data_IF_745501727325
#
_entry.id   IF_745501727325
#
_cell.length_a   1.000
_cell.length_b   1.000
_cell.length_c   1.000
_cell.angle_alpha   90.00
_cell.angle_beta   90.00
_cell.angle_gamma   90.00
#
_symmetry.space_group_name_H-M   'P 1'
#
loop_
_entity.id
_entity.type
_entity.pdbx_description
1 polymer ?
#
# COMPACT_ATOMS: atom_id res chain seq x y z
N UNK A 1 -3.22 46.85 45.94
CA UNK A 1 -2.87 46.44 44.91
C UNK A 1 -1.78 45.22 45.61
N UNK A 2 -2.46 44.34 44.98
CA UNK A 2 -1.39 42.68 45.30
C UNK A 2 -1.23 41.87 44.05
N UNK A 3 -0.26 42.17 43.57
CA UNK A 3 0.42 41.89 41.99
C UNK A 3 -0.31 40.61 42.10
N UNK A 4 -0.68 40.38 40.76
CA UNK A 4 -1.33 39.08 40.28
C UNK A 4 0.27 38.24 40.05
N UNK A 5 0.22 37.15 40.61
CA UNK A 5 1.46 36.15 40.20
C UNK A 5 0.97 35.45 39.06
N UNK A 6 1.47 35.51 37.97
CA UNK A 6 0.99 34.73 36.51
C UNK A 6 1.69 33.88 36.55
N UNK A 7 0.76 32.60 36.66
CA UNK A 7 1.38 31.28 36.34
C UNK A 7 1.96 31.15 34.83
N UNK A 8 3.52 31.84 34.53
CA UNK A 8 3.83 30.98 33.59
C UNK A 8 4.34 29.63 33.42
N UNK A 9 3.76 28.96 32.35
CA UNK A 9 3.88 27.92 32.54
C UNK A 9 5.50 27.67 31.88
N UNK A 10 5.98 27.34 32.99
CA UNK A 10 7.94 27.18 32.82
C UNK A 10 7.87 25.83 32.77
N UNK A 11 8.89 25.33 31.46
CA UNK A 11 9.95 24.10 31.56
C UNK A 11 11.24 24.72 32.09
N UNK A 12 11.10 23.32 33.21
CA UNK A 12 12.49 24.05 34.28
C UNK A 12 13.87 23.49 33.75
N UNK A 13 13.34 23.13 32.70
CA UNK A 13 14.75 21.97 31.95
C UNK A 13 15.40 22.57 31.04
N UNK A 14 17.25 23.04 31.32
CA UNK A 14 17.91 24.07 30.43
C UNK A 14 17.83 23.21 29.53
N UNK A 15 17.74 22.10 28.97
CA UNK A 15 17.53 21.38 27.51
C UNK A 15 16.64 21.47 27.03
N UNK A 16 15.98 22.46 26.63
CA UNK A 16 14.63 22.58 26.09
C UNK A 16 14.22 23.93 25.46
N UNK A 17 14.97 24.07 24.08
CA UNK A 17 14.59 24.69 23.31
C UNK A 17 13.11 25.90 23.13
N UNK A 18 13.09 26.89 23.80
CA UNK A 18 11.35 27.52 23.36
C UNK A 18 11.38 27.57 21.98
N UNK A 19 12.13 27.47 20.53
CA UNK A 19 11.64 27.49 19.13
C UNK A 19 11.41 25.62 19.16
N UNK A 20 11.50 25.03 19.70
CA UNK A 20 10.75 24.01 19.63
C UNK A 20 9.29 23.71 20.32
N UNK A 21 8.32 24.94 20.65
CA UNK A 21 7.13 24.75 21.26
C UNK A 21 6.40 24.70 19.97
N UNK A 22 5.40 24.35 19.96
CA UNK A 22 4.17 24.02 19.06
C UNK A 22 3.19 25.88 19.14
N UNK A 23 3.87 26.82 18.36
CA UNK A 23 3.10 28.11 18.37
C UNK A 23 2.12 28.28 17.54
N UNK A 24 0.81 28.04 17.96
CA UNK A 24 -0.58 27.82 17.14
C UNK A 24 -0.91 29.58 17.43
N UNK A 25 -1.65 29.98 16.15
CA UNK A 25 -1.99 31.25 15.95
C UNK A 25 -3.10 31.01 17.30
N UNK A 26 -2.77 32.69 17.97
CA UNK A 26 -4.05 32.30 19.46
C UNK A 26 -3.54 32.01 20.81
N UNK A 27 -2.77 31.23 20.62
CA UNK A 27 -2.16 30.59 22.21
C UNK A 27 -1.77 31.97 23.00
N UNK A 28 -2.77 32.53 23.50
CA UNK A 28 -2.68 33.55 25.14
C UNK A 28 -1.74 33.18 26.08
N UNK A 29 -0.56 33.33 26.17
CA UNK A 29 0.01 33.34 27.46
C UNK A 29 -0.16 33.40 28.57
N UNK A 30 -1.12 32.52 29.02
CA UNK A 30 -1.21 32.49 30.39
C UNK A 30 -1.73 31.77 31.51
N UNK A 31 -2.26 30.45 30.96
CA UNK A 31 -2.40 28.96 31.79
C UNK A 31 -2.05 27.58 31.28
N UNK A 32 -1.27 27.98 29.49
CA UNK A 32 -1.12 26.71 29.21
C UNK A 32 -0.05 26.16 28.70
N UNK A 33 0.60 24.74 29.25
CA UNK A 33 1.93 24.26 28.69
C UNK A 33 1.91 23.56 27.22
N UNK A 34 2.79 24.52 26.59
CA UNK A 34 2.56 24.33 24.69
C UNK A 34 3.45 22.78 24.59
N UNK A 35 2.67 21.91 23.99
CA UNK A 35 3.05 20.74 23.72
C UNK A 35 4.53 20.86 22.96
N UNK A 36 5.76 19.96 23.65
CA UNK A 36 7.08 20.32 22.98
C UNK A 36 7.07 19.59 22.27
N UNK A 37 7.65 19.80 21.00
CA UNK A 37 7.57 19.34 19.48
C UNK A 37 9.20 18.33 19.11
N UNK A 38 9.31 17.71 19.29
CA UNK A 38 10.41 16.74 18.97
C UNK A 38 10.77 16.28 17.37
N UNK A 39 11.81 16.98 16.48
CA UNK A 39 11.85 16.55 15.34
C UNK A 39 11.38 14.86 14.94
N UNK A 40 10.47 14.53 14.50
CA UNK A 40 10.53 13.11 13.87
C UNK A 40 11.38 13.08 12.90
N UNK A 41 11.88 11.39 13.31
CA UNK A 41 12.73 10.81 12.57
C UNK A 41 12.00 10.39 11.54
N UNK A 42 13.40 10.06 10.45
CA UNK A 42 13.14 9.79 9.15
C UNK A 42 13.66 10.72 7.69
N UNK A 43 14.14 9.64 7.01
CA UNK A 43 13.74 10.14 5.86
C UNK A 43 12.40 9.96 4.85
N UNK A 44 11.67 11.85 4.01
CA UNK A 44 10.44 11.44 3.84
C UNK A 44 10.87 10.75 2.43
N UNK A 45 10.33 9.62 2.15
CA UNK A 45 9.77 9.11 0.62
C UNK A 45 9.17 10.26 -0.17
N UNK A 46 9.93 10.19 -1.46
CA UNK A 46 9.35 11.15 -2.15
C UNK A 46 8.70 10.05 -3.87
N UNK A 47 7.30 9.71 -3.58
CA UNK A 47 6.35 8.96 -5.08
C UNK A 47 6.83 9.68 -6.25
N UNK A 48 7.05 8.49 -7.41
CA UNK A 48 6.78 9.24 -8.61
C UNK A 48 5.44 8.92 -9.14
N UNK A 49 4.82 10.06 -8.96
CA UNK A 49 3.44 9.86 -9.58
C UNK A 49 3.83 10.27 -11.09
N UNK A 50 4.75 10.37 -11.48
CA UNK A 50 4.56 10.11 -13.16
C UNK A 50 4.02 8.78 -13.92
N UNK A 51 4.87 7.54 -13.09
CA UNK A 51 4.81 6.20 -12.84
C UNK A 51 3.19 5.41 -12.54
N UNK A 52 2.69 6.36 -11.66
CA UNK A 52 1.48 5.99 -10.31
C UNK A 52 0.46 6.42 -11.45
N UNK A 53 -0.43 5.26 -11.98
CA UNK A 53 -1.61 5.37 -12.88
C UNK A 53 -2.72 5.74 -11.87
N UNK A 54 -3.60 7.04 -12.28
CA UNK A 54 -4.70 7.62 -11.86
C UNK A 54 -5.22 6.30 -11.53
N UNK A 55 -6.24 5.35 -12.56
CA UNK A 55 -6.40 4.58 -12.58
C UNK A 55 -6.12 3.02 -13.37
N UNK A 56 -6.25 2.04 -12.70
CA UNK A 56 -6.02 0.73 -13.23
C UNK A 56 -7.00 0.06 -13.62
N UNK A 57 -7.29 -0.68 -14.64
CA UNK A 57 -8.29 -1.56 -14.60
C UNK A 57 -8.04 -2.85 -15.26
N UNK A 58 -8.70 -3.59 -14.37
CA UNK A 58 -8.59 -5.46 -14.82
C UNK A 58 -9.82 -5.94 -14.78
N UNK A 59 -9.71 -6.82 -15.38
CA UNK A 59 -11.01 -8.36 -15.37
C UNK A 59 -11.22 -8.53 -13.99
N UNK A 60 -12.43 -8.92 -13.40
CA UNK A 60 -12.81 -9.73 -12.33
C UNK A 60 -11.75 -10.77 -12.08
N UNK A 61 -11.06 -11.65 -11.04
CA UNK A 61 -10.50 -12.41 -10.67
C UNK A 61 -8.86 -12.59 -11.36
N UNK A 62 -8.77 -11.34 -11.88
CA UNK A 62 -7.29 -10.90 -12.33
C UNK A 62 -6.13 -10.67 -11.15
N UNK A 63 -5.50 -11.19 -10.69
CA UNK A 63 -4.25 -11.01 -9.96
C UNK A 63 -3.82 -9.72 -9.98
N UNK A 64 -3.84 -8.58 -8.92
CA UNK A 64 -3.35 -7.03 -9.01
C UNK A 64 -2.60 -6.79 -8.17
N UNK A 65 -1.85 -6.36 -8.26
CA UNK A 65 -0.44 -5.74 -7.16
C UNK A 65 0.12 -4.33 -7.69
N UNK A 66 -0.23 -3.06 -7.00
CA UNK A 66 0.20 -1.89 -6.87
C UNK A 66 1.79 -2.03 -7.34
N UNK A 67 2.38 -1.29 -8.00
CA UNK A 67 3.79 -0.82 -8.03
C UNK A 67 3.94 0.51 -7.77
N UNK A 68 4.43 0.40 -6.48
CA UNK A 68 4.84 2.03 -5.78
C UNK A 68 6.19 2.99 -5.99
N UNK A 69 6.57 3.67 -6.98
CA UNK A 69 7.43 3.91 -7.66
C UNK A 69 8.10 5.06 -6.46
N UNK A 70 9.33 5.32 -6.53
CA UNK A 70 10.21 6.11 -5.25
C UNK A 70 10.75 7.10 -6.88
N UNK A 71 11.60 8.39 -6.07
CA UNK A 71 12.16 8.99 -7.05
C UNK A 71 13.71 9.20 -6.35
N UNK A 72 13.23 8.89 -4.65
CA UNK A 72 14.71 8.62 -3.92
C UNK A 72 14.79 7.08 -3.11
N UNK A 73 14.64 6.58 -3.61
CA UNK A 73 14.53 4.91 -3.21
C UNK A 73 15.63 4.65 -2.74
N UNK A 74 16.99 4.82 -2.55
CA UNK A 74 17.85 4.74 -2.16
C UNK A 74 18.27 5.19 -1.01
N UNK A 75 17.69 6.11 -0.27
CA UNK A 75 17.76 7.21 0.64
C UNK A 75 17.48 6.62 1.97
N UNK A 76 16.32 5.79 2.53
CA UNK A 76 16.19 4.87 3.77
C UNK A 76 15.58 3.53 2.74
N UNK A 77 15.46 2.81 4.18
CA UNK A 77 14.91 1.59 4.14
C UNK A 77 13.37 1.80 4.18
N UNK A 78 12.31 2.08 3.06
CA UNK A 78 11.28 2.40 3.12
C UNK A 78 10.26 1.33 3.45
N UNK A 79 8.81 1.24 3.82
CA UNK A 79 7.71 0.54 3.69
C UNK A 79 6.83 0.87 2.90
N UNK A 80 6.10 -0.06 2.10
CA UNK A 80 4.87 0.34 1.18
C UNK A 80 3.68 -0.09 2.02
N UNK A 81 2.83 0.59 1.13
CA UNK A 81 1.39 -0.13 1.38
C UNK A 81 0.28 0.57 0.45
N UNK A 82 -0.40 -0.61 0.69
CA UNK A 82 -1.79 0.01 -0.44
C UNK A 82 -2.86 -0.31 0.27
N UNK A 83 -3.43 0.90 1.31
CA UNK A 83 -4.99 1.15 1.87
C UNK A 83 -6.20 1.17 0.99
N UNK A 84 -7.53 0.43 0.80
CA UNK A 84 -8.99 1.31 0.74
C UNK A 84 -8.51 3.16 1.31
N UNK A 85 -9.11 3.32 0.23
CA UNK A 85 -9.19 4.54 0.97
C UNK A 85 -10.95 5.32 -0.03
N UNK A 86 -11.92 4.98 1.05
CA UNK A 86 -13.59 5.26 1.04
C UNK A 86 -13.66 6.83 1.79
N UNK A 87 -13.78 7.68 0.38
CA UNK A 87 -14.66 9.20 0.58
C UNK A 87 -15.72 9.37 0.98
N UNK A 88 -16.48 8.16 0.73
CA UNK A 88 -18.16 7.87 1.12
C UNK A 88 -18.43 8.62 2.82
N UNK A 89 -19.06 9.62 2.84
CA UNK A 89 -19.86 9.79 4.03
C UNK A 89 -21.30 9.09 4.50
N UNK A 90 -20.76 8.43 6.06
CA UNK A 90 -21.90 7.41 6.61
C UNK A 90 -23.23 7.06 6.10
N UNK A 91 -23.28 7.70 5.26
CA UNK A 91 -25.01 7.32 4.30
C UNK A 91 -24.89 6.80 2.86
N UNK A 92 -23.73 6.66 2.83
CA UNK A 92 -23.98 5.57 1.46
C UNK A 92 -22.70 3.96 1.91
N UNK A 93 -23.60 2.81 0.96
CA UNK A 93 -22.34 1.78 1.41
C UNK A 93 -21.01 2.03 1.03
N UNK A 94 -20.27 1.21 2.29
CA UNK A 94 -18.90 1.43 2.38
C UNK A 94 -18.28 0.37 0.90
N UNK A 95 -16.85 1.40 0.21
CA UNK A 95 -16.84 0.70 -1.10
C UNK A 95 -15.00 0.30 -0.39
N UNK A 96 -15.12 -1.03 -0.02
CA UNK A 96 -13.94 -1.31 0.51
C UNK A 96 -13.84 -2.39 0.71
N UNK A 97 -12.08 -2.69 0.44
CA UNK A 97 -12.27 -3.84 -0.18
C UNK A 97 -10.99 -4.31 0.69
N UNK A 98 -11.47 -5.26 1.91
CA UNK A 98 -10.57 -6.22 3.06
C UNK A 98 -9.83 -7.07 2.72
N UNK A 99 -8.86 -7.95 3.37
CA UNK A 99 -8.22 -6.93 4.42
C UNK A 99 -7.22 -5.82 3.64
N UNK A 100 -7.34 -5.05 4.69
CA UNK A 100 -5.65 -4.14 4.66
C UNK A 100 -4.46 -4.72 5.14
N UNK A 101 -3.15 -4.53 4.60
CA UNK A 101 -1.92 -5.14 4.53
C UNK A 101 -1.28 -4.46 5.29
N UNK A 102 -0.33 -5.03 6.27
CA UNK A 102 0.74 -4.03 6.77
C UNK A 102 1.90 -3.26 5.63
N UNK A 103 2.58 -2.52 5.94
CA UNK A 103 3.56 -2.42 5.10
C UNK A 103 4.44 -3.13 5.13
N UNK A 104 5.42 -3.20 4.19
CA UNK A 104 5.99 -4.29 3.48
C UNK A 104 7.13 -3.66 3.01
N UNK A 105 8.45 -4.19 2.78
CA UNK A 105 9.59 -3.07 2.45
C UNK A 105 9.77 -3.44 0.79
N UNK A 106 9.16 -4.17 0.20
CA UNK A 106 8.59 -4.22 -1.45
C UNK A 106 7.90 -3.30 -1.47
N UNK A 107 8.23 -2.55 -2.97
CA UNK A 107 7.26 -1.59 -3.39
C UNK A 107 6.15 -2.09 -4.42
N UNK A 108 5.82 -3.22 -4.64
CA UNK A 108 5.15 -4.03 -5.14
C UNK A 108 4.25 -4.46 -3.96
N UNK A 109 2.87 -4.22 -3.48
CA UNK A 109 2.29 -4.02 -2.85
C UNK A 109 0.66 -5.09 -3.08
N UNK A 110 0.38 -6.07 -3.10
CA UNK A 110 -1.18 -6.68 -3.08
C UNK A 110 -1.88 -6.62 -2.17
N UNK A 111 -3.26 -6.14 -2.25
CA UNK A 111 -4.49 -6.46 -1.61
C UNK A 111 -5.28 -7.66 -0.96
N UNK A 112 -4.10 -9.12 -1.66
CA UNK A 112 -5.12 -10.50 -1.66
C UNK A 112 -4.33 -11.52 -0.57
N UNK A 113 -5.53 -11.29 0.10
CA UNK A 113 -5.12 -12.75 1.09
C UNK A 113 -3.97 -13.93 0.83
N UNK A 114 -3.17 -13.96 1.23
CA UNK A 114 -1.75 -14.78 0.89
C UNK A 114 -1.84 -16.26 1.26
N UNK A 115 -1.20 -17.16 0.68
CA UNK A 115 -1.47 -19.28 1.44
C UNK A 115 -0.02 -18.74 2.49
N UNK A 116 -0.72 -19.30 3.80
CA UNK A 116 -0.38 -20.31 4.98
C UNK A 116 0.35 -21.55 4.48
N UNK A 117 1.71 -20.98 3.80
CA UNK A 117 2.49 -22.62 3.83
C UNK A 117 2.53 -23.18 2.45
N UNK A 118 3.33 -23.64 2.03
CA UNK A 118 2.98 -24.76 0.56
C UNK A 118 2.86 -25.97 1.44
N UNK A 119 2.53 -26.64 1.96
CA UNK A 119 2.44 -27.88 3.08
C UNK A 119 1.08 -28.17 3.57
N UNK A 120 0.30 -29.66 2.15
CA UNK A 120 -0.47 -30.03 2.93
C UNK A 120 -1.99 -29.12 2.86
N UNK A 121 -3.40 -29.50 2.27
CA UNK A 121 -4.49 -28.81 2.60
C UNK A 121 -4.57 -27.67 1.70
N UNK A 122 -4.79 -27.17 0.62
CA UNK A 122 -5.69 -26.26 0.36
C UNK A 122 -6.93 -25.90 0.73
N UNK A 123 -7.09 -24.87 1.69
CA UNK A 123 -8.09 -24.47 1.98
C UNK A 123 -7.66 -22.66 1.24
N UNK A 124 -8.65 -22.83 0.35
CA UNK A 124 -8.40 -21.42 -0.17
C UNK A 124 -9.11 -20.65 1.00
N UNK A 125 -8.26 -19.38 0.47
CA UNK A 125 -8.72 -18.66 2.43
C UNK A 125 -10.49 -17.56 1.99
N UNK A 126 -11.10 -18.03 2.90
CA UNK A 126 -12.59 -17.88 2.56
C UNK A 126 -12.52 -16.37 2.77
N UNK A 127 -13.19 -15.33 1.63
CA UNK A 127 -13.52 -14.36 1.78
C UNK A 127 -14.30 -13.60 3.29
N UNK A 128 -13.17 -12.88 3.71
CA UNK A 128 -13.55 -12.26 5.07
C UNK A 128 -15.34 -11.98 4.72
N UNK A 129 -16.12 -12.70 5.97
CA UNK A 129 -17.68 -12.20 6.30
C UNK A 129 -17.52 -10.74 5.84
N UNK A 130 -18.27 -10.09 4.93
CA UNK A 130 -18.75 -8.91 4.54
C UNK A 130 -17.61 -8.27 3.56
N UNK A 131 -16.46 -8.96 3.40
CA UNK A 131 -15.92 -8.33 1.93
C UNK A 131 -16.24 -8.92 0.58
N UNK A 132 -16.54 -7.79 -0.07
CA UNK A 132 -17.13 -7.84 -1.48
C UNK A 132 -15.28 -8.17 -2.36
N UNK A 133 -14.84 -9.00 -2.03
CA UNK A 133 -13.60 -9.41 -2.70
C UNK A 133 -13.79 -9.55 -4.35
N UNK A 134 -13.09 -8.63 -5.06
CA UNK A 134 -12.78 -8.49 -6.46
C UNK A 134 -14.31 -8.62 -6.67
N UNK A 135 -15.81 -8.33 -6.03
CA UNK A 135 -16.54 -7.45 -6.93
C UNK A 135 -16.23 -6.66 -8.56
N UNK A 136 -16.95 -6.63 -8.97
CA UNK A 136 -17.05 -5.43 -10.06
C UNK A 136 -17.54 -4.06 -9.49
N UNK A 137 -16.53 -3.25 -9.67
CA UNK A 137 -16.33 -1.80 -8.97
C UNK A 137 -15.65 -1.44 -9.05
N UNK A 138 -15.58 0.34 -8.71
CA UNK A 138 -14.45 0.97 -8.95
C UNK A 138 -14.28 1.48 -7.50
N UNK A 139 -12.52 0.93 -6.70
CA UNK A 139 -12.24 1.06 -5.41
C UNK A 139 -11.06 1.99 -5.58
N UNK A 140 -11.33 2.85 -4.27
CA UNK A 140 -10.04 3.84 -4.14
C UNK A 140 -9.48 3.33 -3.57
N UNK A 141 -7.75 3.56 -3.63
CA UNK A 141 -6.67 3.08 -3.28
C UNK A 141 -5.38 4.38 -2.71
N UNK A 142 -5.38 4.60 -1.37
CA UNK A 142 -3.91 5.23 -0.94
C UNK A 142 -2.38 4.33 -1.23
N UNK A 143 -1.76 4.80 -1.71
CA UNK A 143 -0.68 3.76 -2.03
C UNK A 143 0.29 5.07 -1.21
N UNK A 144 1.02 4.25 -0.51
CA UNK A 144 1.78 5.31 0.53
C UNK A 144 3.25 4.34 0.88
N UNK A 145 4.40 5.31 0.78
CA UNK A 145 5.53 4.84 1.39
C UNK A 145 5.64 5.45 2.84
N UNK A 146 6.60 4.99 3.51
CA UNK A 146 7.32 5.50 4.98
C UNK A 146 8.68 5.16 5.25
N UNK A 147 9.07 6.28 6.48
CA UNK A 147 9.89 5.85 7.03
C UNK A 147 9.54 6.18 7.97
N UNK A 148 9.80 5.65 9.46
CA UNK A 148 8.99 5.63 10.76
C UNK A 148 7.86 6.95 10.82
N UNK A 149 8.27 7.97 11.35
CA UNK A 149 7.22 8.99 11.13
C UNK A 149 6.63 10.19 9.68
N UNK A 150 7.97 9.93 9.10
CA UNK A 150 7.74 10.52 7.56
C UNK A 150 6.71 9.29 6.36
N UNK A 151 6.46 9.88 5.80
CA UNK A 151 5.41 9.23 4.65
C UNK A 151 5.22 10.54 3.64
N UNK A 152 4.89 10.02 2.15
CA UNK A 152 3.89 10.38 1.15
C UNK A 152 3.56 8.83 0.52
N UNK A 153 2.19 10.03 -0.23
CA UNK A 153 1.19 9.43 -0.63
C UNK A 153 0.53 10.06 -1.77
N UNK A 154 0.26 9.20 -2.85
CA UNK A 154 -0.98 8.95 -3.73
C UNK A 154 -2.41 8.14 -4.04
N UNK A 155 -3.12 8.86 -4.32
CA UNK A 155 -4.27 8.49 -4.69
C UNK A 155 -4.70 8.34 -6.15
N UNK A 156 -5.08 6.44 -6.13
CA UNK A 156 -5.06 5.85 -7.70
C UNK A 156 -6.87 5.07 -7.41
N UNK A 157 -7.42 4.62 -8.54
CA UNK A 157 -8.55 3.73 -8.61
C UNK A 157 -8.26 2.46 -9.14
N UNK A 158 -8.87 1.34 -8.59
CA UNK A 158 -9.01 0.16 -8.99
C UNK A 158 -10.27 0.03 -9.86
N UNK A 159 -10.30 0.03 -11.00
CA UNK A 159 -11.86 -0.49 -11.51
C UNK A 159 -11.80 -2.09 -12.25
N UNK A 160 -12.71 -2.50 -11.48
CA UNK A 160 -12.93 -4.13 -11.78
C UNK A 160 -13.98 -4.22 -12.81
N UNK A 161 -13.73 -5.00 -13.52
CA UNK A 161 -14.53 -4.87 -15.04
C UNK A 161 -15.17 -6.70 -15.08
N UNK A 162 -16.02 -7.42 -16.14
CA UNK A 162 -16.44 -8.04 -16.78
C UNK A 162 -15.52 -8.54 -17.72
N UNK A 163 -15.14 -10.27 -17.63
CA UNK A 163 -14.19 -10.50 -18.65
C UNK A 163 -13.74 -11.43 -18.83
N UNK A 164 -12.74 -11.84 -19.38
CA UNK A 164 -11.66 -13.12 -19.43
C UNK A 164 -10.72 -12.73 -18.22
N UNK A 165 -10.54 -13.82 -17.14
CA UNK A 165 -9.07 -12.86 -16.73
C UNK A 165 -7.88 -13.46 -16.76
N UNK A 166 -7.23 -12.50 -16.78
CA UNK A 166 -5.51 -13.16 -17.03
C UNK A 166 -4.87 -13.72 -16.22
N UNK A 167 -4.60 -15.49 -16.97
CA UNK A 167 -4.14 -16.50 -16.27
C UNK A 167 -3.49 -17.19 -17.05
N UNK A 168 -2.22 -17.41 -16.30
CA UNK A 168 -1.73 -18.82 -17.45
C UNK A 168 -2.11 -19.92 -17.29
N UNK A 169 -2.43 -20.77 -18.46
CA UNK A 169 -2.73 -21.33 -18.76
C UNK A 169 -2.34 -23.16 -18.90
N UNK A 170 -0.97 -22.30 -19.26
CA UNK A 170 0.35 -23.99 -19.68
C UNK A 170 0.55 -24.78 -18.26
N UNK A 171 0.65 -26.33 -18.53
CA UNK A 171 0.04 -27.12 -17.27
C UNK A 171 1.70 -27.17 -16.67
N UNK A 172 2.53 -26.58 -15.58
CA UNK A 172 4.11 -26.87 -15.68
C UNK A 172 4.15 -28.28 -14.80
N UNK A 173 3.89 -29.49 -15.25
CA UNK A 173 4.42 -30.56 -14.33
C UNK A 173 5.64 -30.25 -13.25
N UNK A 174 5.34 -29.86 -12.17
CA UNK A 174 6.60 -30.33 -10.83
C UNK A 174 7.52 -31.35 -11.05
N UNK A 175 6.89 -32.38 -11.68
CA UNK A 175 7.75 -33.65 -11.51
C UNK A 175 8.84 -33.97 -13.07
N UNK A 176 8.48 -32.94 -13.68
CA UNK A 176 9.03 -33.49 -15.31
C UNK A 176 10.57 -32.20 -15.41
N UNK A 177 10.10 -30.97 -14.75
CA UNK A 177 11.24 -29.98 -15.21
C UNK A 177 12.40 -30.51 -14.19
N UNK A 178 12.86 -31.08 -14.65
CA UNK A 178 14.91 -31.12 -14.68
C UNK A 178 15.34 -29.15 -14.67
N UNK A 179 16.38 -29.20 -13.69
CA UNK A 179 16.80 -28.00 -14.34
C UNK A 179 17.48 -27.60 -15.55
N UNK A 180 17.25 -26.64 -16.48
CA UNK A 180 17.40 -26.55 -17.90
C UNK A 180 16.60 -26.98 -18.92
N UNK A 181 15.19 -27.69 -18.89
CA UNK A 181 14.43 -28.06 -19.38
C UNK A 181 13.31 -26.50 -20.10
N UNK A 182 13.22 -26.66 -21.25
CA UNK A 182 12.44 -25.67 -21.88
C UNK A 182 11.00 -25.42 -21.13
N UNK A 183 10.26 -23.80 -21.01
CA UNK A 183 9.38 -23.74 -20.61
C UNK A 183 8.35 -23.42 -21.02
N UNK A 184 7.15 -23.24 -21.47
CA UNK A 184 6.49 -23.15 -22.34
C UNK A 184 5.24 -22.45 -21.73
N UNK A 185 5.07 -21.40 -21.54
CA UNK A 185 3.81 -20.23 -20.39
C UNK A 185 3.23 -20.13 -21.79
N UNK A 186 1.71 -20.22 -21.65
CA UNK A 186 0.49 -20.06 -22.36
C UNK A 186 -0.37 -19.11 -21.87
N UNK A 187 -1.19 -18.23 -22.65
CA UNK A 187 -2.41 -17.28 -21.75
C UNK A 187 -3.08 -17.24 -22.62
N UNK A 188 -4.33 -16.41 -22.22
CA UNK A 188 -5.49 -16.18 -22.90
C UNK A 188 -6.04 -14.92 -22.30
N UNK A 189 -5.97 -13.53 -22.67
CA UNK A 189 -6.01 -11.86 -21.99
C UNK A 189 -7.39 -11.73 -22.31
N UNK A 190 -7.91 -10.92 -21.79
CA UNK A 190 -9.45 -10.15 -22.15
C UNK A 190 -8.53 -9.01 -23.44
N UNK A 191 -8.65 -9.49 -24.48
CA UNK A 191 -8.08 -8.55 -25.24
C UNK A 191 -8.43 -7.34 -25.82
N UNK A 192 -10.18 -7.66 -25.46
CA UNK A 192 -10.69 -6.16 -25.09
C UNK A 192 -10.47 -5.18 -24.71
N UNK A 193 -10.28 -5.39 -23.58
CA UNK A 193 -9.50 -4.77 -22.66
C UNK A 193 -8.02 -4.40 -22.43
N UNK A 194 -7.47 -5.42 -22.55
CA UNK A 194 -5.88 -4.56 -22.44
C UNK A 194 -4.86 -4.36 -24.10
N UNK A 195 -6.24 -4.86 -25.49
CA UNK A 195 -5.67 -4.59 -26.40
C UNK A 195 -4.85 -6.12 -27.29
N UNK A 196 -4.93 -6.57 -28.32
CA UNK A 196 -4.61 -7.35 -28.87
C UNK A 196 -3.02 -7.79 -28.87
N UNK A 197 -2.49 -6.27 -28.93
CA UNK A 197 -0.65 -6.26 -29.00
C UNK A 197 0.01 -6.13 -27.46
N UNK A 198 -1.22 -6.36 -26.38
CA UNK A 198 -0.56 -6.03 -24.94
C UNK A 198 0.99 -6.80 -24.58
N UNK A 199 1.50 -6.73 -24.31
CA UNK A 199 2.84 -7.45 -23.83
C UNK A 199 2.75 -7.63 -22.26
N UNK A 200 3.14 -9.03 -21.97
CA UNK A 200 3.02 -9.73 -20.79
C UNK A 200 4.58 -10.14 -20.13
N UNK A 201 5.10 -9.19 -19.23
CA UNK A 201 6.48 -9.27 -18.53
C UNK A 201 6.17 -10.34 -17.25
N UNK A 202 6.78 -11.64 -17.58
CA UNK A 202 6.94 -12.89 -16.29
C UNK A 202 8.09 -12.51 -15.93
N UNK A 203 7.70 -12.49 -14.44
CA UNK A 203 8.58 -12.20 -13.36
C UNK A 203 9.03 -13.51 -12.54
N UNK A 204 10.09 -14.00 -13.25
CA UNK A 204 10.24 -15.74 -11.98
C UNK A 204 11.01 -16.05 -10.85
N UNK A 205 10.71 -16.08 -9.73
CA UNK A 205 11.25 -16.03 -8.24
C UNK A 205 11.63 -17.42 -8.41
N UNK A 206 13.30 -17.03 -8.02
CA UNK A 206 14.24 -17.96 -7.53
C UNK A 206 13.69 -18.40 -6.18
N UNK A 207 13.13 -18.06 -5.22
CA UNK A 207 12.71 -18.51 -3.81
C UNK A 207 11.59 -19.07 -3.71
N UNK A 208 10.67 -19.25 -4.57
CA UNK A 208 9.45 -20.22 -4.85
C UNK A 208 8.24 -18.45 -4.18
N UNK A 209 8.83 -17.63 -4.39
CA UNK A 209 7.74 -16.35 -4.17
C UNK A 209 8.14 -15.67 -3.11
N UNK A 210 8.87 -15.86 -2.05
CA UNK A 210 9.16 -15.45 -0.76
C UNK A 210 9.53 -13.65 -1.10
N UNK A 211 10.49 -13.58 -2.13
CA UNK A 211 10.79 -11.94 -2.56
C UNK A 211 9.71 -11.44 -3.81
N UNK A 212 8.93 -11.95 -4.27
CA UNK A 212 7.79 -11.69 -4.65
C UNK A 212 7.23 -10.84 -3.79
N UNK A 213 6.17 -9.92 -4.14
CA UNK A 213 4.92 -9.96 -2.96
C UNK A 213 4.16 -10.69 -3.31
N UNK A 214 4.14 -11.96 -1.99
CA UNK A 214 4.19 -13.70 -2.28
C UNK A 214 2.63 -14.14 -3.04
N UNK A 215 3.13 -14.84 -3.67
CA UNK A 215 1.99 -14.47 -4.99
C UNK A 215 0.84 -14.71 -4.70
#
# INVERSE_FOLDING_TARGET
MRSNLQNHSYYLDAERNPDRMYKQPGYKESNSNPPYVEPAPGVTPVLDRTQIRREYVITQDTRFQFYIPLKNPDAAKFHFAANNYDPSNDKMPTNVMQPAYKAQPNNCVMFRPYYVKPYSDVKKLEPIMGSDNFKKGRYTFALAAVDSAAYDMALTQLTIVDGTPFKITSSISRTNTKCGNKIQLTWNPCTELYGKDSKVRILLSSDFGQTSPMS
#
